data_IF_878687729397
#
_entry.id   IF_878687729397
#
_cell.length_a   1.000
_cell.length_b   1.000
_cell.length_c   1.000
_cell.angle_alpha   90.00
_cell.angle_beta   90.00
_cell.angle_gamma   90.00
#
_symmetry.space_group_name_H-M   'P 1'
#
loop_
_entity.id
_entity.type
_entity.pdbx_description
1 polymer ?
#
# COMPACT_ATOMS: atom_id res chain seq x y z
N UNK A 1 42.65 -27.91 2.80
CA UNK A 1 42.85 -26.61 2.62
C UNK A 1 41.07 -26.24 2.31
N UNK A 2 40.64 -24.98 3.01
CA UNK A 2 39.44 -24.53 2.67
C UNK A 2 39.43 -23.63 1.98
N UNK A 3 38.62 -23.88 0.85
CA UNK A 3 38.45 -23.12 -0.60
C UNK A 3 37.62 -21.56 0.02
N UNK A 4 38.67 -20.54 0.36
CA UNK A 4 37.83 -19.45 1.03
C UNK A 4 37.43 -18.63 0.30
N UNK A 5 36.41 -19.00 -0.91
CA UNK A 5 35.69 -18.99 -2.14
C UNK A 5 34.04 -18.17 -1.79
N UNK A 6 33.73 -18.44 -0.43
CA UNK A 6 32.62 -17.93 0.36
C UNK A 6 32.35 -16.68 0.58
N UNK A 7 32.99 -15.43 0.55
CA UNK A 7 33.05 -14.61 0.84
C UNK A 7 31.92 -13.42 0.03
N UNK A 8 30.82 -13.25 0.47
CA UNK A 8 29.41 -12.47 -0.08
C UNK A 8 28.88 -11.04 0.34
N UNK A 9 28.81 -9.77 -0.39
CA UNK A 9 28.66 -8.79 0.05
C UNK A 9 27.05 -8.35 -0.22
N UNK A 10 25.95 -8.72 0.96
CA UNK A 10 24.68 -9.07 0.59
C UNK A 10 23.80 -7.90 1.49
N UNK A 11 22.96 -6.89 0.30
CA UNK A 11 22.63 -6.07 1.05
C UNK A 11 21.65 -6.06 2.48
N UNK A 12 21.94 -5.43 3.52
CA UNK A 12 21.47 -5.45 4.74
C UNK A 12 19.84 -5.17 5.19
N UNK A 13 19.80 -5.37 6.62
CA UNK A 13 17.91 -4.76 6.84
C UNK A 13 18.26 -3.20 6.60
N UNK A 14 19.30 -2.39 7.40
CA UNK A 14 19.59 -1.08 7.42
C UNK A 14 19.89 0.05 5.91
N UNK A 15 20.17 -1.29 5.16
CA UNK A 15 19.58 -0.43 3.41
C UNK A 15 21.45 -0.33 3.32
N UNK A 16 22.68 -0.39 4.17
CA UNK A 16 24.18 -0.79 3.30
C UNK A 16 24.08 -2.43 3.59
N UNK A 17 25.74 -2.61 3.42
CA UNK A 17 25.50 -3.80 2.39
C UNK A 17 26.51 -5.04 3.93
N UNK A 18 26.22 -6.28 4.07
CA UNK A 18 26.88 -6.99 5.13
C UNK A 18 28.08 -8.24 4.21
N UNK A 19 29.15 -8.39 4.40
CA UNK A 19 29.85 -9.20 4.07
C UNK A 19 29.38 -10.78 5.06
N UNK A 20 28.96 -11.76 4.20
CA UNK A 20 28.19 -13.05 4.77
C UNK A 20 29.70 -13.72 4.58
N UNK A 21 29.57 -14.94 5.12
CA UNK A 21 31.11 -15.93 5.07
C UNK A 21 30.93 -16.86 6.56
N UNK A 22 30.65 -17.89 5.98
CA UNK A 22 30.59 -19.11 6.68
C UNK A 22 29.41 -19.11 7.42
N UNK A 23 28.50 -19.11 6.67
CA UNK A 23 26.83 -18.58 6.97
C UNK A 23 26.99 -17.47 8.24
N UNK A 24 27.67 -16.80 8.71
CA UNK A 24 27.55 -15.69 9.51
C UNK A 24 27.48 -14.09 8.97
N UNK A 25 27.44 -13.26 9.04
CA UNK A 25 26.70 -11.76 8.54
C UNK A 25 27.15 -10.90 9.73
N UNK A 26 28.51 -9.81 8.90
CA UNK A 26 28.87 -9.34 9.26
C UNK A 26 29.06 -7.65 9.11
N UNK A 27 29.17 -6.74 10.03
CA UNK A 27 29.27 -5.39 9.42
C UNK A 27 30.18 -4.97 9.16
N UNK A 28 30.48 -4.21 8.35
CA UNK A 28 31.62 -3.74 7.73
C UNK A 28 32.49 -2.63 8.86
N UNK A 29 33.16 -2.24 9.11
CA UNK A 29 34.24 -1.14 10.11
C UNK A 29 35.15 -1.44 9.32
N UNK A 30 36.28 0.22 8.68
CA UNK A 30 37.08 0.68 8.58
C UNK A 30 38.54 0.44 9.31
N UNK A 31 39.26 0.05 9.25
CA UNK A 31 41.05 -0.63 9.77
C UNK A 31 41.82 0.26 9.38
N UNK A 32 42.17 1.17 9.49
CA UNK A 32 43.36 1.79 8.19
C UNK A 32 43.33 1.60 6.45
N UNK A 33 44.45 1.85 6.57
CA UNK A 33 44.65 1.98 4.53
C UNK A 33 45.07 0.61 4.18
N UNK A 34 45.32 -0.59 4.87
CA UNK A 34 44.87 -1.77 4.28
C UNK A 34 43.94 -2.60 4.64
N UNK A 35 43.69 -2.54 5.54
CA UNK A 35 42.58 -3.80 6.49
C UNK A 35 41.15 -3.48 6.74
N UNK A 36 40.13 -4.18 6.44
CA UNK A 36 38.94 -3.63 6.75
C UNK A 36 38.72 -4.91 7.82
N UNK A 37 38.11 -4.57 9.05
CA UNK A 37 37.87 -5.03 10.11
C UNK A 37 35.73 -5.61 10.19
N UNK A 38 35.45 -6.56 9.64
CA UNK A 38 33.91 -7.09 9.77
C UNK A 38 33.83 -7.48 11.30
N UNK A 39 32.66 -6.99 11.35
CA UNK A 39 32.38 -7.68 13.18
C UNK A 39 30.80 -8.01 12.93
N UNK A 40 30.79 -9.83 13.62
CA UNK A 40 29.57 -10.28 13.64
C UNK A 40 28.54 -9.45 14.36
N UNK A 41 26.97 -9.20 13.38
CA UNK A 41 26.27 -9.34 14.42
C UNK A 41 25.20 -10.04 16.00
N UNK A 42 25.51 -8.63 17.33
CA UNK A 42 25.20 -9.38 18.12
C UNK A 42 26.27 -10.71 19.24
N UNK A 43 27.20 -11.20 18.07
CA UNK A 43 28.72 -11.72 18.72
C UNK A 43 30.09 -11.08 18.42
N UNK A 44 30.74 -11.26 19.68
CA UNK A 44 31.86 -10.52 19.71
C UNK A 44 32.90 -11.16 18.49
N UNK A 45 32.44 -11.81 17.35
CA UNK A 45 32.91 -12.51 16.75
C UNK A 45 33.69 -10.99 15.38
N UNK A 46 34.94 -11.26 14.76
CA UNK A 46 35.77 -10.21 14.08
C UNK A 46 36.53 -11.02 13.07
N UNK A 47 36.30 -10.50 11.79
CA UNK A 47 37.56 -10.92 10.78
C UNK A 47 37.96 -9.92 10.18
N UNK A 48 38.63 -9.98 9.38
CA UNK A 48 39.82 -9.32 9.12
C UNK A 48 39.93 -9.12 7.86
N UNK A 49 39.66 -8.50 6.60
CA UNK A 49 39.67 -8.86 5.15
C UNK A 49 40.94 -7.53 4.59
N UNK A 50 40.98 -7.89 3.34
CA UNK A 50 42.24 -7.13 2.45
C UNK A 50 40.47 -5.84 2.13
N UNK A 51 41.25 -4.72 1.33
CA UNK A 51 40.20 -3.78 1.28
C UNK A 51 39.19 -4.37 0.22
N UNK A 52 39.34 -5.26 -0.86
CA UNK A 52 38.14 -5.52 -1.60
C UNK A 52 37.51 -6.43 -1.81
N UNK A 53 37.59 -7.31 0.07
CA UNK A 53 36.98 -8.11 0.80
C UNK A 53 36.99 -9.26 -0.19
N UNK A 54 37.96 -9.89 -0.51
CA UNK A 54 38.12 -11.07 -1.56
C UNK A 54 38.89 -11.85 -0.79
N UNK A 55 39.40 -11.82 0.35
CA UNK A 55 40.59 -12.77 1.22
C UNK A 55 40.11 -12.55 2.73
N UNK A 56 40.12 -13.65 3.83
CA UNK A 56 40.00 -13.07 4.96
C UNK A 56 41.67 -13.86 5.67
N UNK A 57 42.36 -12.64 5.74
CA UNK A 57 43.55 -12.30 6.47
C UNK A 57 43.46 -12.92 7.61
N UNK A 58 42.50 -12.77 9.07
CA UNK A 58 42.14 -12.72 10.17
C UNK A 58 41.14 -12.75 10.94
N UNK A 59 41.47 -14.03 12.02
CA UNK A 59 39.54 -13.93 12.91
C UNK A 59 39.94 -14.11 13.95
N UNK A 60 39.04 -13.88 14.75
CA UNK A 60 38.87 -13.66 16.49
C UNK A 60 39.05 -15.50 16.54
N UNK A 61 38.50 -15.33 18.07
CA UNK A 61 38.45 -16.35 18.71
C UNK A 61 36.73 -16.81 19.23
N UNK A 62 36.52 -15.33 19.16
CA UNK A 62 34.76 -15.52 19.58
C UNK A 62 33.86 -16.06 18.44
N UNK A 63 34.50 -15.76 17.36
CA UNK A 63 33.78 -16.78 15.84
C UNK A 63 33.68 -18.28 16.35
N UNK A 64 33.66 -19.06 16.82
CA UNK A 64 33.88 -20.36 17.03
C UNK A 64 32.28 -20.78 17.11
N UNK A 65 32.13 -19.88 19.06
CA UNK A 65 30.93 -19.84 19.62
C UNK A 65 29.88 -19.09 18.79
N UNK A 66 29.80 -18.78 17.89
CA UNK A 66 28.60 -17.71 17.09
C UNK A 66 28.21 -19.08 15.86
N UNK A 67 26.36 -18.81 16.11
CA UNK A 67 25.54 -19.54 15.64
C UNK A 67 25.81 -19.65 13.77
N UNK A 68 25.98 -20.70 13.24
CA UNK A 68 26.13 -20.76 11.74
C UNK A 68 25.01 -20.53 11.31
N UNK A 69 24.30 -20.03 10.05
CA UNK A 69 22.97 -20.34 9.05
C UNK A 69 23.51 -20.03 7.42
N UNK A 70 23.91 -21.77 7.49
CA UNK A 70 24.70 -21.31 5.88
C UNK A 70 23.94 -20.93 4.39
N UNK A 71 22.60 -21.09 4.87
CA UNK A 71 21.67 -20.17 3.99
C UNK A 71 21.61 -18.66 4.29
N UNK A 72 22.50 -18.05 4.86
CA UNK A 72 21.98 -17.15 5.33
C UNK A 72 22.05 -16.15 4.73
N UNK A 73 23.16 -16.00 3.29
CA UNK A 73 23.13 -15.01 2.43
C UNK A 73 22.12 -15.48 1.24
N UNK A 74 21.43 -16.62 0.95
CA UNK A 74 20.47 -16.49 0.18
C UNK A 74 19.20 -16.19 0.95
N UNK A 75 18.71 -16.00 2.23
CA UNK A 75 17.76 -15.48 2.70
C UNK A 75 17.99 -13.88 2.51
N UNK A 76 19.33 -13.66 2.68
CA UNK A 76 19.55 -12.23 3.20
C UNK A 76 19.10 -11.22 1.33
N UNK A 77 19.96 -12.05 0.61
CA UNK A 77 19.36 -11.77 -1.02
C UNK A 77 18.54 -11.69 -1.37
N UNK A 78 17.54 -12.98 -1.59
CA UNK A 78 15.91 -13.63 -1.93
C UNK A 78 15.36 -12.23 -1.09
N UNK A 79 15.70 -12.06 0.40
CA UNK A 79 14.99 -10.56 1.06
C UNK A 79 15.22 -9.41 0.17
N UNK A 80 16.01 -9.26 -0.23
CA UNK A 80 16.58 -7.51 -0.71
C UNK A 80 15.58 -7.82 -2.51
N UNK A 81 15.55 -8.93 -2.69
CA UNK A 81 14.96 -9.08 -4.13
C UNK A 81 13.18 -9.07 -3.84
N UNK A 82 12.98 -9.10 -2.85
CA UNK A 82 11.22 -8.95 -2.60
C UNK A 82 10.96 -7.79 -2.16
N UNK A 83 12.00 -6.84 -1.44
CA UNK A 83 11.95 -5.40 -0.96
C UNK A 83 12.30 -4.38 -2.57
N UNK A 84 12.81 -4.72 -3.57
CA UNK A 84 13.10 -4.53 -4.79
C UNK A 84 11.70 -4.56 -5.49
N UNK A 85 11.10 -5.76 -5.91
CA UNK A 85 10.25 -6.28 -6.48
C UNK A 85 9.04 -4.98 -5.93
N UNK A 86 8.93 -5.69 -4.53
CA UNK A 86 7.72 -4.59 -4.03
C UNK A 86 7.89 -3.26 -4.20
N UNK A 87 8.54 -2.44 -4.18
CA UNK A 87 9.06 -1.18 -4.51
C UNK A 87 9.05 -0.64 -5.81
N UNK A 88 8.97 -1.44 -7.02
CA UNK A 88 9.02 -1.31 -8.84
C UNK A 88 7.55 -2.04 -9.25
N UNK A 89 6.72 -3.23 -8.96
CA UNK A 89 5.82 -3.89 -9.43
C UNK A 89 4.64 -3.50 -8.85
N UNK A 90 3.66 -3.71 -9.79
CA UNK A 90 2.40 -2.98 -8.94
C UNK A 90 1.51 -4.45 -8.93
N UNK A 91 1.94 -5.40 -8.99
CA UNK A 91 1.40 -6.49 -8.75
C UNK A 91 0.56 -6.96 -7.14
N UNK A 92 -0.30 -7.87 -6.90
CA UNK A 92 -0.30 -8.10 -5.35
C UNK A 92 0.87 -8.34 -4.53
N UNK A 93 1.10 -8.13 -3.12
CA UNK A 93 2.24 -8.31 -2.75
C UNK A 93 2.25 -9.70 -2.39
N UNK A 94 1.52 -10.80 -1.84
CA UNK A 94 1.19 -12.26 -1.72
C UNK A 94 1.42 -12.59 -3.34
N UNK A 95 1.23 -12.25 -4.52
CA UNK A 95 1.49 -12.71 -5.61
C UNK A 95 2.99 -12.87 -5.80
N UNK A 96 3.71 -11.26 -5.72
CA UNK A 96 5.55 -11.45 -5.86
C UNK A 96 6.05 -12.12 -4.56
N UNK A 97 5.42 -12.31 -3.08
CA UNK A 97 6.11 -13.83 -2.18
C UNK A 97 6.20 -14.91 -3.38
N UNK A 98 5.06 -15.32 -3.87
CA UNK A 98 4.80 -16.32 -4.18
C UNK A 98 5.33 -17.11 -5.67
N UNK A 99 5.56 -15.78 -6.33
CA UNK A 99 5.81 -16.11 -8.02
C UNK A 99 8.18 -16.25 -7.31
N UNK A 100 8.66 -15.29 -6.61
CA UNK A 100 9.87 -15.55 -5.83
C UNK A 100 10.35 -16.88 -5.24
N UNK A 101 9.25 -16.94 -4.72
CA UNK A 101 9.49 -18.60 -3.36
C UNK A 101 9.36 -19.59 -4.45
N UNK A 102 8.74 -19.47 -5.46
CA UNK A 102 8.58 -21.02 -6.70
C UNK A 102 9.89 -20.41 -7.94
N UNK A 103 10.93 -19.46 -7.48
CA UNK A 103 11.77 -20.04 -8.57
C UNK A 103 12.81 -20.45 -8.54
N UNK A 104 12.87 -20.87 -7.33
CA UNK A 104 14.16 -22.48 -7.21
C UNK A 104 13.44 -23.28 -6.31
N UNK A 105 13.15 -23.98 -6.43
CA UNK A 105 12.22 -25.44 -6.26
C UNK A 105 13.32 -25.81 -5.30
N UNK A 106 14.62 -25.90 -5.53
CA UNK A 106 15.72 -26.97 -4.95
C UNK A 106 16.06 -26.29 -3.55
N UNK A 107 15.72 -24.49 -3.32
CA UNK A 107 16.19 -23.79 -2.40
C UNK A 107 14.73 -23.33 -1.36
N UNK A 108 13.64 -23.35 -1.90
CA UNK A 108 12.52 -23.61 -1.33
C UNK A 108 12.39 -23.69 0.18
N UNK A 109 12.94 -24.37 0.60
CA UNK A 109 12.37 -24.93 1.93
C UNK A 109 13.58 -23.88 3.07
N UNK A 110 14.17 -23.35 2.62
CA UNK A 110 15.24 -22.02 3.30
C UNK A 110 14.70 -21.00 2.75
N UNK A 111 13.65 -20.24 2.12
CA UNK A 111 12.84 -19.32 1.80
C UNK A 111 12.24 -18.51 3.35
N UNK A 112 12.74 -17.55 3.48
CA UNK A 112 12.11 -16.90 4.39
C UNK A 112 10.11 -16.85 4.42
N UNK A 113 9.88 -17.19 5.34
CA UNK A 113 8.12 -16.98 5.45
C UNK A 113 7.72 -15.85 5.31
N UNK A 114 6.40 -16.20 4.73
CA UNK A 114 5.86 -14.89 4.07
C UNK A 114 5.44 -13.97 5.45
N UNK A 115 4.81 -14.36 6.32
CA UNK A 115 5.04 -13.57 7.91
C UNK A 115 6.34 -13.03 8.01
N UNK A 116 7.05 -13.24 8.15
CA UNK A 116 8.44 -12.93 8.44
C UNK A 116 9.06 -11.52 7.48
N UNK A 117 8.62 -11.82 6.04
CA UNK A 117 8.70 -10.55 5.37
C UNK A 117 7.56 -9.57 4.49
N UNK A 118 6.65 -9.79 4.99
CA UNK A 118 5.10 -9.27 4.73
C UNK A 118 5.29 -7.76 4.75
N UNK A 119 5.66 -7.57 6.43
CA UNK A 119 5.67 -5.92 6.47
C UNK A 119 6.48 -5.55 6.39
N UNK A 120 7.69 -5.79 5.94
CA UNK A 120 8.89 -4.99 4.92
C UNK A 120 8.69 -4.90 3.73
N UNK A 121 7.90 -5.84 2.92
CA UNK A 121 7.32 -5.85 1.73
C UNK A 121 6.67 -4.53 1.49
N UNK A 122 5.62 -4.35 2.04
CA UNK A 122 4.66 -3.35 2.46
C UNK A 122 5.36 -2.06 2.64
N UNK A 123 6.38 -2.24 3.68
CA UNK A 123 6.89 -0.73 3.95
C UNK A 123 8.20 -0.24 2.74
N UNK A 124 8.42 -0.78 2.44
CA UNK A 124 9.11 -0.71 0.81
C UNK A 124 8.76 -0.09 -0.68
N UNK A 125 7.41 -0.81 -0.28
CA UNK A 125 6.04 -0.71 -1.22
C UNK A 125 5.44 0.84 -1.27
N UNK A 126 5.31 1.25 0.49
CA UNK A 126 5.05 2.45 0.34
C UNK A 126 6.01 3.80 0.08
N UNK A 127 6.95 3.29 -0.11
CA UNK A 127 8.32 4.52 -0.58
C UNK A 127 7.91 5.40 -1.96
N UNK A 128 7.32 4.71 -2.16
CA UNK A 128 6.56 4.74 -3.90
C UNK A 128 6.22 6.21 -3.82
N UNK A 129 4.84 6.53 -2.72
CA UNK A 129 4.41 7.34 -2.48
C UNK A 129 4.61 8.69 -1.74
N UNK A 130 4.70 9.68 -1.94
CA UNK A 130 5.13 10.57 -1.39
C UNK A 130 4.85 10.66 0.22
N UNK A 131 5.63 11.28 1.24
CA UNK A 131 5.44 11.36 2.79
C UNK A 131 3.81 12.58 2.50
N UNK A 132 3.09 11.74 3.46
CA UNK A 132 1.92 13.10 3.77
C UNK A 132 2.82 14.43 4.22
N UNK A 133 2.15 15.64 4.17
CA UNK A 133 2.99 16.84 4.66
C UNK A 133 2.41 16.37 6.24
N UNK A 134 3.06 17.38 6.54
CA UNK A 134 2.69 18.01 8.68
C UNK A 134 1.31 18.65 8.89
N UNK A 135 0.87 18.83 7.75
CA UNK A 135 -0.52 19.93 7.80
C UNK A 135 -1.50 19.66 6.62
N UNK A 136 -2.46 18.92 6.44
CA UNK A 136 -3.43 19.17 5.62
C UNK A 136 -3.74 20.30 4.95
N UNK A 137 -3.54 21.70 5.06
CA UNK A 137 -3.80 22.46 4.43
C UNK A 137 -2.84 22.23 3.20
N UNK A 138 -1.25 21.48 3.27
CA UNK A 138 -0.15 21.76 2.54
C UNK A 138 -0.26 20.48 1.83
N UNK A 139 -1.47 19.66 1.68
CA UNK A 139 -1.65 18.57 1.03
C UNK A 139 -1.74 19.02 -0.67
N UNK A 140 -0.72 18.86 -1.10
CA UNK A 140 -0.84 18.67 -2.76
C UNK A 140 -0.86 17.30 -3.64
N UNK A 141 -2.45 17.61 -4.17
CA UNK A 141 -2.14 15.96 -5.08
C UNK A 141 -1.35 16.29 -6.05
N UNK A 142 -0.38 15.09 -6.52
CA UNK A 142 0.38 15.74 -7.85
C UNK A 142 -0.71 15.12 -8.88
N UNK A 143 0.01 15.37 -10.02
CA UNK A 143 -0.27 15.19 -11.06
C UNK A 143 -0.81 13.67 -11.64
N UNK A 144 0.14 12.96 -10.99
CA UNK A 144 0.34 11.03 -11.30
C UNK A 144 -1.05 10.78 -10.47
N UNK A 145 -1.87 11.38 -9.48
CA UNK A 145 -2.84 10.75 -8.73
C UNK A 145 -3.81 11.82 -9.40
N UNK A 146 -3.85 12.62 -9.73
CA UNK A 146 -5.00 13.26 -10.62
C UNK A 146 -5.61 12.74 -12.13
N UNK A 147 -4.86 11.72 -12.37
CA UNK A 147 -5.40 11.15 -13.75
C UNK A 147 -5.07 9.61 -13.38
N UNK A 148 -6.02 9.13 -14.05
CA UNK A 148 -6.03 7.47 -14.82
C UNK A 148 -5.06 6.89 -15.26
N UNK A 149 -4.82 5.35 -15.40
CA UNK A 149 -3.45 4.71 -16.05
C UNK A 149 -3.63 5.13 -17.58
N UNK A 150 -4.82 5.65 -18.09
CA UNK A 150 -5.22 6.04 -19.19
C UNK A 150 -5.27 7.57 -19.26
N UNK A 151 -4.77 8.01 -18.24
CA UNK A 151 -4.78 9.35 -18.44
C UNK A 151 -5.93 10.37 -18.32
N UNK A 152 -6.91 9.93 -18.03
CA UNK A 152 -8.37 10.50 -18.15
C UNK A 152 -8.20 11.79 -16.50
N UNK A 153 -9.06 12.46 -16.20
CA UNK A 153 -9.46 13.14 -15.27
C UNK A 153 -10.01 12.53 -14.20
N UNK A 154 -9.23 11.91 -12.73
CA UNK A 154 -9.69 11.16 -12.20
C UNK A 154 -10.20 12.22 -10.77
N UNK A 155 -9.22 13.44 -10.05
CA UNK A 155 -9.87 14.03 -8.85
C UNK A 155 -10.92 14.73 -9.80
N UNK A 156 -12.16 14.60 -9.44
CA UNK A 156 -13.07 15.46 -9.94
C UNK A 156 -13.68 16.93 -9.54
N UNK A 157 -12.84 16.79 -8.23
CA UNK A 157 -13.39 18.23 -7.60
C UNK A 157 -12.38 18.26 -6.07
N UNK A 158 -12.48 19.12 -5.52
CA UNK A 158 -11.40 20.17 -4.68
C UNK A 158 -11.92 21.07 -3.53
N UNK A 159 -11.79 20.86 -2.60
CA UNK A 159 -11.94 22.08 -1.76
C UNK A 159 -11.00 21.91 -0.45
N UNK A 160 -10.66 23.29 -0.32
CA UNK A 160 -9.24 23.44 0.16
C UNK A 160 -9.56 24.17 1.27
N UNK A 161 -10.67 24.51 1.95
CA UNK A 161 -11.14 24.90 3.06
C UNK A 161 -11.76 24.00 3.68
N UNK A 162 -12.87 23.35 3.06
CA UNK A 162 -13.32 21.71 3.99
C UNK A 162 -12.17 20.89 3.77
N UNK A 163 -11.42 20.81 2.80
CA UNK A 163 -10.69 19.93 2.80
C UNK A 163 -11.07 18.57 2.08
N UNK A 164 -12.25 18.95 1.24
CA UNK A 164 -12.66 17.72 0.67
C UNK A 164 -12.19 17.37 -0.67
N UNK A 165 -11.86 15.96 -0.84
CA UNK A 165 -11.37 15.88 -2.32
C UNK A 165 -12.32 14.83 -2.82
N UNK A 166 -12.94 14.28 -3.31
CA UNK A 166 -13.46 13.72 -4.16
C UNK A 166 -13.05 13.08 -5.56
N UNK A 167 -13.35 11.87 -6.01
CA UNK A 167 -12.57 11.14 -6.89
C UNK A 167 -13.57 10.37 -7.94
N UNK A 168 -13.58 10.56 -8.99
CA UNK A 168 -14.34 10.18 -10.26
C UNK A 168 -14.04 9.79 -11.22
N UNK A 169 -14.63 9.18 -12.73
CA UNK A 169 -14.36 9.72 -13.80
C UNK A 169 -15.69 9.98 -14.54
N UNK A 170 -15.30 10.68 -16.03
CA UNK A 170 -16.79 10.74 -16.38
C UNK A 170 -17.33 9.60 -16.86
N UNK A 171 -16.95 8.08 -17.17
CA UNK A 171 -17.60 7.01 -17.33
C UNK A 171 -18.06 6.28 -15.74
N UNK A 172 -17.88 7.02 -15.28
CA UNK A 172 -18.33 5.98 -13.48
C UNK A 172 -19.48 7.33 -13.50
N UNK A 173 -19.72 8.44 -13.53
CA UNK A 173 -20.44 9.02 -13.48
C UNK A 173 -21.74 8.64 -14.79
N UNK A 174 -21.25 8.37 -15.83
CA UNK A 174 -22.59 8.15 -16.71
C UNK A 174 -22.85 7.00 -16.13
N UNK A 175 -21.99 5.24 -15.54
CA UNK A 175 -22.68 4.64 -14.63
C UNK A 175 -23.54 4.75 -13.92
N UNK A 176 -23.03 5.98 -12.93
CA UNK A 176 -23.81 6.22 -11.60
C UNK A 176 -25.23 6.81 -12.91
N UNK A 177 -25.27 7.43 -13.59
CA UNK A 177 -26.83 7.84 -14.35
C UNK A 177 -27.57 7.04 -14.94
N UNK A 178 -26.87 5.81 -15.44
CA UNK A 178 -27.63 4.55 -15.65
C UNK A 178 -28.09 3.60 -14.77
N UNK A 179 -27.33 3.49 -13.77
CA UNK A 179 -27.98 2.69 -12.67
C UNK A 179 -29.37 2.88 -11.72
N UNK A 180 -30.03 2.47 -11.88
CA UNK A 180 -31.22 2.59 -10.89
C UNK A 180 -30.86 2.73 -9.19
N UNK A 181 -29.99 1.78 -9.40
CA UNK A 181 -29.69 1.12 -7.57
C UNK A 181 -27.69 1.60 -7.26
N UNK A 182 -27.67 2.62 -6.10
CA UNK A 182 -26.38 2.75 -5.88
C UNK A 182 -26.40 2.44 -4.22
N UNK A 183 -25.46 2.07 -4.51
CA UNK A 183 -25.09 1.42 -2.56
C UNK A 183 -23.73 2.23 -2.30
N UNK A 184 -24.11 3.06 -0.94
CA UNK A 184 -22.42 4.21 -0.55
C UNK A 184 -22.01 2.98 0.96
N UNK A 185 -20.86 3.31 1.25
CA UNK A 185 -19.92 3.32 2.37
C UNK A 185 -18.93 4.15 3.04
N UNK A 186 -18.96 4.24 4.39
CA UNK A 186 -17.66 4.78 4.48
C UNK A 186 -16.98 4.01 5.53
N UNK A 187 -15.59 4.17 5.04
CA UNK A 187 -14.85 3.37 5.81
C UNK A 187 -14.07 4.17 6.95
N UNK A 188 -13.48 4.17 8.03
CA UNK A 188 -12.29 4.92 9.06
C UNK A 188 -11.31 4.32 9.14
N UNK A 189 -10.85 2.89 9.00
CA UNK A 189 -9.55 2.39 9.31
C UNK A 189 -9.08 2.92 8.00
N UNK A 190 -8.91 3.13 6.89
CA UNK A 190 -7.89 3.13 5.99
C UNK A 190 -7.42 4.88 5.38
N UNK A 191 -8.14 5.75 6.08
CA UNK A 191 -7.57 7.20 6.06
C UNK A 191 -6.51 7.85 6.67
N UNK A 192 -5.75 8.83 5.94
CA UNK A 192 -4.95 9.50 6.77
C UNK A 192 -5.80 10.16 7.63
N UNK A 193 -4.02 10.32 8.92
CA UNK A 193 -4.81 10.94 10.25
C UNK A 193 -5.29 12.11 10.76
N UNK A 194 -5.53 13.11 9.31
CA UNK A 194 -6.73 14.26 9.31
C UNK A 194 -7.61 13.75 8.80
N UNK A 195 -8.10 12.50 7.94
CA UNK A 195 -9.03 12.56 7.40
C UNK A 195 -10.03 11.39 8.79
N UNK A 196 -11.59 11.72 8.52
CA UNK A 196 -12.40 10.88 9.53
C UNK A 196 -12.58 9.86 8.75
N UNK A 197 -12.88 10.13 7.16
CA UNK A 197 -13.84 9.16 6.87
C UNK A 197 -13.43 9.08 5.42
N UNK A 198 -13.15 7.31 4.55
CA UNK A 198 -13.92 7.81 3.13
C UNK A 198 -14.99 7.22 3.02
N UNK A 199 -15.41 7.89 2.35
CA UNK A 199 -16.77 7.51 1.68
C UNK A 199 -16.67 7.49 0.17
N UNK A 200 -17.42 5.98 0.21
CA UNK A 200 -17.48 5.39 -1.06
C UNK A 200 -18.95 5.21 -2.03
N UNK A 201 -19.23 5.45 -3.56
CA UNK A 201 -20.05 5.57 -3.80
C UNK A 201 -20.29 4.51 -4.81
N UNK A 202 -20.91 3.14 -4.97
CA UNK A 202 -21.12 2.09 -5.98
C UNK A 202 -22.45 2.15 -6.76
N UNK A 203 -22.35 1.79 -8.14
CA UNK A 203 -23.22 1.38 -9.16
C UNK A 203 -23.97 -0.02 -9.00
N UNK A 204 -24.64 -0.60 -8.95
CA UNK A 204 -25.07 -2.23 -8.80
C UNK A 204 -25.21 -2.35 -10.56
N UNK A 205 -24.54 -3.03 -10.69
CA UNK A 205 -24.17 -3.62 -12.18
C UNK A 205 -24.12 -5.35 -11.98
N UNK A 206 -25.52 -6.19 -13.02
CA UNK A 206 -25.37 -6.91 -12.89
C UNK A 206 -24.90 -8.09 -11.69
N UNK A 207 -26.06 -7.78 -10.43
CA UNK A 207 -25.55 -8.51 -9.39
C UNK A 207 -24.24 -8.32 -8.58
N UNK A 208 -23.26 -7.00 -9.29
CA UNK A 208 -22.34 -6.31 -8.49
C UNK A 208 -21.91 -5.55 -7.91
N UNK A 209 -21.69 -4.98 -6.97
CA UNK A 209 -21.15 -3.47 -6.54
C UNK A 209 -19.73 -3.13 -7.49
N UNK A 210 -19.79 -1.63 -8.34
CA UNK A 210 -19.03 -1.50 -9.12
C UNK A 210 -18.92 0.56 -8.35
N UNK A 211 -17.58 0.53 -8.18
CA UNK A 211 -17.12 1.65 -7.43
C UNK A 211 -17.42 2.64 -8.26
N UNK A 212 -18.05 3.87 -8.15
CA UNK A 212 -17.65 5.12 -9.31
C UNK A 212 -17.02 6.29 -8.46
N UNK A 213 -17.36 6.26 -7.15
CA UNK A 213 -16.99 7.86 -6.64
C UNK A 213 -16.21 7.54 -5.23
N UNK A 214 -15.05 8.04 -4.94
CA UNK A 214 -14.32 8.02 -3.88
C UNK A 214 -13.99 9.34 -3.44
N UNK A 215 -14.62 9.92 -2.11
CA UNK A 215 -14.71 10.85 -1.51
C UNK A 215 -13.88 11.35 0.28
N UNK A 216 -12.54 11.57 0.42
CA UNK A 216 -11.92 12.11 1.52
C UNK A 216 -12.13 13.18 2.51
N UNK A 217 -12.84 12.80 3.65
CA UNK A 217 -13.45 13.85 4.37
C UNK A 217 -12.97 13.79 6.06
N UNK A 218 -13.05 15.46 6.28
CA UNK A 218 -12.69 15.54 7.53
C UNK A 218 -14.39 15.85 8.38
N UNK A 219 -15.15 15.35 8.22
CA UNK A 219 -16.66 15.37 8.60
C UNK A 219 -17.56 14.83 8.27
N UNK A 220 -18.91 14.56 9.01
CA UNK A 220 -19.77 13.34 8.57
C UNK A 220 -21.09 14.39 8.57
N UNK A 221 -21.05 15.41 8.88
CA UNK A 221 -22.25 16.47 9.03
C UNK A 221 -22.66 16.83 7.66
N UNK A 222 -24.12 17.24 7.46
CA UNK A 222 -25.51 17.42 6.61
C UNK A 222 -24.36 18.45 5.60
N UNK A 223 -23.62 19.41 5.56
CA UNK A 223 -23.15 20.25 4.65
C UNK A 223 -21.80 19.22 3.82
N UNK A 224 -21.07 18.97 5.03
CA UNK A 224 -20.02 17.53 4.29
C UNK A 224 -20.57 17.01 3.30
N UNK A 225 -21.96 15.84 3.14
CA UNK A 225 -22.35 15.18 2.67
C UNK A 225 -22.91 16.20 1.58
N UNK A 226 -23.50 17.66 1.12
CA UNK A 226 -24.03 18.25 0.39
C UNK A 226 -23.43 18.63 -0.20
N UNK A 227 -21.97 18.86 -0.12
CA UNK A 227 -20.88 18.97 -1.05
C UNK A 227 -20.25 18.05 -2.00
N UNK A 228 -20.85 16.72 -1.50
CA UNK A 228 -20.46 15.42 -2.85
C UNK A 228 -21.45 15.67 -3.87
N UNK A 229 -23.02 15.37 -3.43
CA UNK A 229 -23.68 16.14 -4.41
C UNK A 229 -24.08 17.05 -4.87
N UNK A 230 -23.78 17.75 -4.87
CA UNK A 230 -23.26 19.28 -5.43
C UNK A 230 -22.11 18.90 -6.23
N UNK A 231 -21.01 17.92 -6.15
CA UNK A 231 -19.63 18.17 -6.41
C UNK A 231 -20.25 17.50 -7.92
N UNK A 232 -21.38 16.09 -7.64
CA UNK A 232 -21.22 15.04 -8.54
C UNK A 232 -22.57 16.15 -9.78
N UNK A 233 -23.62 16.52 -9.04
CA UNK A 233 -24.85 16.73 -9.82
C UNK A 233 -24.17 18.05 -11.19
N UNK A 234 -23.12 19.19 -11.03
CA UNK A 234 -22.11 19.45 -11.54
C UNK A 234 -21.45 18.82 -12.66
N UNK A 235 -20.75 18.02 -11.95
CA UNK A 235 -20.30 16.62 -13.27
C UNK A 235 -21.18 15.96 -14.34
N UNK A 236 -22.27 16.18 -13.63
CA UNK A 236 -23.60 15.42 -14.48
C UNK A 236 -23.39 16.00 -15.58
N UNK A 237 -23.56 17.55 -14.98
CA UNK A 237 -24.60 18.80 -15.83
C UNK A 237 -23.74 18.62 -16.88
N UNK A 238 -22.08 18.55 -16.74
CA UNK A 238 -21.07 19.19 -17.89
C UNK A 238 -21.29 17.91 -18.67
N UNK A 239 -21.34 16.51 -18.23
CA UNK A 239 -21.40 15.66 -19.21
C UNK A 239 -23.09 15.46 -19.68
N UNK A 240 -23.57 16.47 -19.52
CA UNK A 240 -24.64 16.24 -20.13
C UNK A 240 -25.93 14.66 -19.85
N UNK A 241 -25.80 14.53 -18.73
CA UNK A 241 -26.17 13.36 -18.08
C UNK A 241 -27.18 13.44 -16.59
N UNK A 242 -28.25 12.62 -16.57
CA UNK A 242 -28.84 12.94 -15.10
C UNK A 242 -29.04 11.97 -14.21
N UNK A 243 -28.47 12.19 -13.27
CA UNK A 243 -28.32 11.66 -11.80
C UNK A 243 -29.91 11.40 -11.13
N UNK A 244 -30.00 10.12 -11.26
CA UNK A 244 -31.39 9.95 -10.81
C UNK A 244 -31.95 8.72 -10.34
N UNK A 245 -31.13 7.68 -9.01
CA UNK A 245 -31.09 7.09 -8.33
C UNK A 245 -32.79 6.63 -8.14
N UNK A 246 -32.94 5.18 -8.22
CA UNK A 246 -34.41 5.01 -7.53
C UNK A 246 -34.34 4.64 -6.02
N UNK A 247 -32.79 3.54 -6.01
CA UNK A 247 -33.12 3.27 -4.59
C UNK A 247 -31.67 3.39 -4.09
N UNK A 248 -31.54 4.13 -3.04
CA UNK A 248 -29.92 4.22 -2.79
C UNK A 248 -30.08 3.21 -1.04
N UNK A 249 -28.80 2.38 -1.20
CA UNK A 249 -28.55 1.53 0.03
C UNK A 249 -27.23 2.15 0.67
N UNK A 250 -27.82 2.52 1.99
CA UNK A 250 -26.47 2.41 2.73
C UNK A 250 -26.62 1.97 4.21
N UNK A 251 -25.21 2.13 5.20
CA UNK A 251 -25.39 1.99 6.63
C UNK A 251 -26.11 3.04 6.82
N UNK A 252 -26.83 3.00 8.26
CA UNK A 252 -27.64 4.16 9.15
C UNK A 252 -26.85 5.64 9.22
N UNK A 253 -26.62 6.07 8.51
CA UNK A 253 -25.93 7.80 9.01
C UNK A 253 -26.98 8.74 8.74
N UNK A 254 -27.27 9.22 9.98
CA UNK A 254 -28.06 10.03 10.22
C UNK A 254 -28.21 11.08 9.49
N UNK A 255 -26.96 11.94 9.08
CA UNK A 255 -26.83 13.12 8.34
C UNK A 255 -26.75 12.73 6.71
N UNK A 256 -26.74 11.78 6.48
CA UNK A 256 -26.94 11.09 4.60
C UNK A 256 -28.33 11.43 4.69
N UNK A 257 -29.10 10.91 5.08
CA UNK A 257 -30.51 10.52 4.88
C UNK A 257 -31.13 11.92 3.96
N UNK A 258 -31.31 13.05 4.98
CA UNK A 258 -31.62 14.39 4.50
C UNK A 258 -30.99 15.21 3.70
N UNK A 259 -29.78 14.62 3.14
CA UNK A 259 -29.09 15.37 2.48
C UNK A 259 -29.52 14.41 1.04
N UNK A 260 -29.47 13.07 0.85
CA UNK A 260 -30.25 12.31 -0.25
C UNK A 260 -31.68 12.84 -0.28
N UNK A 261 -32.36 12.93 0.47
CA UNK A 261 -33.60 13.45 0.25
C UNK A 261 -34.22 14.90 -0.46
N UNK A 262 -32.99 15.20 -0.03
CA UNK A 262 -33.19 16.98 -1.11
C UNK A 262 -32.62 16.74 -1.96
N UNK A 263 -31.61 16.15 -2.25
CA UNK A 263 -30.85 15.98 -3.90
C UNK A 263 -31.93 15.14 -4.82
N UNK A 264 -32.61 14.33 -3.99
CA UNK A 264 -33.26 13.09 -4.56
C UNK A 264 -34.10 12.87 -4.11
N UNK A 265 -35.30 13.40 -4.07
CA UNK A 265 -36.50 13.67 -3.65
C UNK A 265 -37.72 12.18 -3.56
N UNK A 266 -37.37 11.56 -4.59
CA UNK A 266 -38.11 10.35 -5.14
C UNK A 266 -37.02 9.28 -5.18
N UNK A 267 -35.88 9.32 -4.30
CA UNK A 267 -35.46 7.66 -4.31
C UNK A 267 -35.75 7.43 -2.72
N UNK A 268 -36.21 5.64 -2.85
CA UNK A 268 -35.95 4.84 -1.86
C UNK A 268 -34.35 4.96 -1.13
N UNK A 269 -35.02 5.06 -0.06
CA UNK A 269 -33.53 4.94 0.95
C UNK A 269 -34.07 3.53 1.65
N UNK A 270 -33.29 2.52 1.48
CA UNK A 270 -32.67 1.26 2.13
C UNK A 270 -31.72 0.98 3.13
N UNK A 271 -32.05 1.12 4.33
CA UNK A 271 -30.78 0.71 5.04
C UNK A 271 -30.39 -0.74 5.19
N UNK A 272 -28.82 -0.97 5.27
CA UNK A 272 -27.97 -2.28 4.94
C UNK A 272 -28.25 -2.59 6.72
N UNK A 273 -29.11 -3.38 6.59
CA UNK A 273 -29.29 -4.02 8.20
C UNK A 273 -29.29 -5.20 8.60
N UNK A 274 -28.72 -6.12 7.72
CA UNK A 274 -27.60 -7.10 7.72
C UNK A 274 -26.38 -7.22 8.06
N UNK A 275 -25.15 -8.10 8.88
CA UNK A 275 -23.97 -8.12 8.55
C UNK A 275 -23.81 -8.49 7.14
N UNK A 276 -24.37 -9.57 6.47
CA UNK A 276 -23.84 -9.58 5.46
C UNK A 276 -23.93 -8.67 4.10
N UNK A 277 -24.87 -8.09 4.19
CA UNK A 277 -24.74 -6.59 3.21
C UNK A 277 -24.31 -5.59 3.45
N UNK A 278 -23.43 -5.25 4.56
CA UNK A 278 -22.70 -4.38 5.14
C UNK A 278 -21.48 -4.84 4.37
N UNK A 279 -21.21 -5.88 5.06
CA UNK A 279 -19.80 -6.86 4.52
C UNK A 279 -19.58 -6.91 3.07
N UNK A 280 -21.04 -6.93 2.19
CA UNK A 280 -20.85 -7.12 0.46
C UNK A 280 -20.59 -5.38 0.25
N UNK A 281 -20.58 -4.66 0.89
CA UNK A 281 -20.61 -3.34 -0.15
C UNK A 281 -19.19 -2.95 0.59
N UNK A 282 -18.89 -3.43 1.82
CA UNK A 282 -17.18 -3.10 2.19
C UNK A 282 -16.27 -3.72 1.57
N UNK A 283 -16.40 -4.90 1.01
CA UNK A 283 -15.90 -5.85 0.32
C UNK A 283 -15.20 -5.40 -1.33
N UNK A 284 -16.26 -4.32 -1.90
CA UNK A 284 -16.14 -3.73 -2.91
C UNK A 284 -15.22 -2.48 -3.05
N UNK A 285 -14.84 -2.33 -1.60
CA UNK A 285 -14.02 -1.32 -1.35
C UNK A 285 -12.14 -2.11 -0.89
N UNK A 286 -12.36 -3.36 -0.28
CA UNK A 286 -11.40 -3.91 -0.49
C UNK A 286 -10.03 -4.08 -1.63
N UNK A 287 -8.95 -3.45 -1.24
CA UNK A 287 -7.86 -3.66 -2.38
C UNK A 287 -7.21 -5.30 -2.37
N UNK A 288 -7.20 -6.13 -2.58
CA UNK A 288 -6.33 -6.77 -2.20
C UNK A 288 -5.46 -7.08 -3.56
#
# INVERSE_FOLDING_TARGET
MADDSDLRLVPNRRGGMSLVHEGRAYKLKRAGRRILEVLEKGCGGAVWTNLDVTTVIKRNDHIESCPVDEHLAYKMEKKAVLKKRSAEETKPIPTIYDEEASAEPSTSGYFSLYKRVKSSMYRHRAKRYPKLPNHRRDLQILVPFRTTKAGEDFLLWQCASEHILIFSTADKIRLLAAMKTWAMDGTFKVVPQWYQQLFTIHAFVAGKLVLAVYRLCTGKDIGTYGYIFQALLNKAAVLRVNLNPQTIICDFETALIPVIQGYFPNTKYRAANSTSARRYIRKSVSWD
#
